data_IF_069779246518
#
_entry.id   IF_069779246518
#
_cell.length_a   1.000
_cell.length_b   1.000
_cell.length_c   1.000
_cell.angle_alpha   90.00
_cell.angle_beta   90.00
_cell.angle_gamma   90.00
#
_symmetry.space_group_name_H-M   'P 1'
#
loop_
_entity.id
_entity.type
_entity.pdbx_description
1 polymer ?
#
# COMPACT_ATOMS: atom_id res chain seq x y z
N UNK A 1 2.34 11.54 17.20
CA UNK A 1 2.76 10.41 16.21
C UNK A 1 0.91 10.20 15.66
N UNK A 2 0.78 10.32 14.63
CA UNK A 2 -0.67 10.23 14.46
C UNK A 2 -0.48 8.41 14.43
N UNK A 3 -1.42 7.65 14.36
CA UNK A 3 -1.13 6.15 14.80
C UNK A 3 -1.98 6.06 13.59
N UNK A 4 -1.51 5.31 12.25
CA UNK A 4 -1.91 4.78 10.90
C UNK A 4 -2.29 3.62 10.80
N UNK A 5 -2.99 3.40 10.26
CA UNK A 5 -3.79 1.95 10.28
C UNK A 5 -4.12 1.59 9.08
N UNK A 6 -3.83 -0.29 8.44
CA UNK A 6 -4.90 -0.46 7.30
C UNK A 6 -5.76 -1.02 8.14
N UNK A 7 -6.86 -0.21 6.80
CA UNK A 7 -8.49 -0.73 7.15
C UNK A 7 -8.54 -1.83 6.04
N UNK A 8 -8.21 -1.79 5.50
CA UNK A 8 -8.56 -3.02 3.93
C UNK A 8 -7.48 -3.22 2.96
N UNK A 9 -7.50 -4.51 2.21
CA UNK A 9 -6.99 -4.21 0.74
C UNK A 9 -7.86 -5.16 0.31
N UNK A 10 -7.82 -5.02 -1.23
CA UNK A 10 -8.21 -5.90 -1.86
C UNK A 10 -8.14 -5.86 -3.60
N UNK A 11 -8.44 -6.92 -4.33
CA UNK A 11 -8.47 -7.21 -5.47
C UNK A 11 -8.85 -6.15 -6.61
N UNK A 12 -8.48 -5.31 -7.35
CA UNK A 12 -8.93 -4.83 -8.66
C UNK A 12 -8.56 -4.84 -9.84
N UNK A 13 -9.21 -3.95 -10.64
CA UNK A 13 -9.00 -4.46 -12.48
C UNK A 13 -8.44 -6.15 -12.64
N UNK A 14 -9.70 -7.13 -12.19
CA UNK A 14 -9.35 -8.36 -12.77
C UNK A 14 -7.62 -9.24 -11.98
N UNK A 15 -7.78 -8.57 -10.19
CA UNK A 15 -6.33 -9.14 -9.97
C UNK A 15 -5.34 -8.57 -10.27
N UNK A 16 -5.07 -7.43 -11.02
CA UNK A 16 -3.84 -6.85 -11.95
C UNK A 16 -3.52 -5.56 -10.62
N UNK A 17 -4.69 -5.45 -9.66
CA UNK A 17 -3.94 -4.21 -8.39
C UNK A 17 -4.40 -4.62 -7.33
N UNK A 18 -3.80 -4.43 -6.54
CA UNK A 18 -4.39 -4.30 -5.22
C UNK A 18 -4.47 -3.02 -4.92
N UNK A 19 -5.69 -3.14 -4.64
CA UNK A 19 -5.93 -2.09 -4.05
C UNK A 19 -5.94 -1.56 -2.11
N UNK A 20 -6.21 -0.75 -1.37
CA UNK A 20 -5.41 -0.28 0.28
C UNK A 20 -6.18 0.78 0.70
N UNK A 21 -6.58 0.64 1.71
CA UNK A 21 -7.20 2.03 2.77
C UNK A 21 -6.22 1.74 3.95
N UNK A 22 -5.96 3.30 4.28
CA UNK A 22 -4.95 3.93 5.34
C UNK A 22 -5.90 5.07 6.09
N UNK A 23 -6.02 4.51 7.06
CA UNK A 23 -6.58 5.70 7.81
C UNK A 23 -5.83 5.98 9.23
N UNK A 24 -6.53 7.27 9.63
CA UNK A 24 -5.56 7.77 11.13
C UNK A 24 -6.66 8.13 12.09
N UNK A 25 -6.53 8.15 13.39
CA UNK A 25 -7.42 8.30 14.17
C UNK A 25 -8.20 9.48 14.10
N UNK A 26 -7.61 10.65 13.52
CA UNK A 26 -8.33 12.00 13.06
C UNK A 26 -9.23 12.04 12.34
N UNK A 27 -9.97 10.31 11.16
CA UNK A 27 -10.79 10.09 10.64
C UNK A 27 -10.27 10.80 9.23
N UNK A 28 -8.89 10.77 8.83
CA UNK A 28 -8.35 10.89 7.69
C UNK A 28 -7.95 9.91 7.06
N UNK A 29 -8.39 9.28 5.71
CA UNK A 29 -8.71 8.40 4.76
C UNK A 29 -7.56 8.48 3.37
N UNK A 30 -6.91 7.48 3.37
CA UNK A 30 -5.75 7.45 1.98
C UNK A 30 -5.81 6.15 1.49
N UNK A 31 -6.36 6.32 0.05
CA UNK A 31 -6.26 5.14 -0.96
C UNK A 31 -5.02 4.85 -1.61
N UNK A 32 -4.60 3.91 -1.63
CA UNK A 32 -3.70 3.31 -2.51
C UNK A 32 -4.10 2.25 -3.53
N UNK A 33 -3.34 2.04 -4.74
CA UNK A 33 -3.51 1.25 -5.50
C UNK A 33 -1.36 0.53 -5.64
N UNK A 34 -1.36 -0.86 -5.33
CA UNK A 34 -0.12 -0.78 -6.30
C UNK A 34 0.01 -1.93 -6.61
N UNK A 35 0.70 -2.11 -8.38
CA UNK A 35 0.20 -3.54 -9.51
C UNK A 35 0.63 -4.89 -8.82
N UNK A 36 -0.02 -5.74 -8.66
CA UNK A 36 0.04 -6.99 -8.39
C UNK A 36 1.50 -7.69 -8.63
N UNK A 37 1.87 -7.39 -9.75
CA UNK A 37 3.11 -8.00 -10.39
C UNK A 37 4.41 -7.33 -9.74
N UNK A 38 3.87 -6.03 -8.84
CA UNK A 38 5.58 -5.50 -8.28
C UNK A 38 5.27 -5.73 -6.79
N UNK A 39 4.39 -5.87 -6.47
CA UNK A 39 3.98 -7.05 -5.09
C UNK A 39 5.17 -8.42 -4.90
N UNK A 40 4.46 -9.22 -6.24
CA UNK A 40 4.91 -10.68 -6.52
C UNK A 40 6.53 -10.27 -6.84
N UNK A 41 6.80 -9.35 -7.34
CA UNK A 41 8.53 -9.16 -7.48
C UNK A 41 9.16 -8.55 -6.87
N UNK A 42 8.56 -7.75 -5.27
CA UNK A 42 9.47 -6.64 -4.39
C UNK A 42 9.28 -7.65 -3.08
N UNK A 43 7.79 -8.19 -2.62
CA UNK A 43 7.44 -9.01 -1.46
C UNK A 43 8.07 -10.39 -1.37
N UNK A 44 8.79 -10.47 -0.37
CA UNK A 44 9.11 -12.11 0.09
C UNK A 44 7.70 -12.28 0.68
N UNK A 45 7.63 -13.73 0.03
CA UNK A 45 6.75 -14.88 0.58
C UNK A 45 6.86 -16.37 -0.73
N UNK A 46 6.40 -17.50 -0.33
CA UNK A 46 5.89 -18.25 -1.13
C UNK A 46 4.70 -18.25 -2.28
N UNK A 47 3.62 -17.56 -1.42
CA UNK A 47 2.26 -17.11 -1.91
C UNK A 47 2.30 -16.78 -3.10
N UNK A 48 2.15 -17.77 -3.76
CA UNK A 48 1.46 -17.59 -5.15
C UNK A 48 0.43 -16.38 -5.72
N UNK A 49 -0.24 -15.59 -4.55
CA UNK A 49 -0.87 -14.68 -4.54
C UNK A 49 -0.54 -13.61 -3.83
N UNK A 50 -1.07 -12.05 -4.84
CA UNK A 50 -0.47 -10.72 -4.39
C UNK A 50 -1.34 -10.45 -3.29
N UNK A 51 -2.00 -10.60 -3.03
CA UNK A 51 -2.88 -10.26 -1.92
C UNK A 51 -2.65 -10.48 -0.93
N UNK A 52 -2.06 -11.97 -0.82
CA UNK A 52 -1.84 -12.99 0.10
C UNK A 52 -0.18 -12.30 0.49
N UNK A 53 0.64 -12.32 -0.37
CA UNK A 53 1.68 -11.47 0.24
C UNK A 53 1.68 -10.41 0.30
N UNK A 54 0.64 -9.19 -0.22
CA UNK A 54 0.41 -8.08 0.79
C UNK A 54 0.57 -7.93 2.33
N UNK A 55 -0.78 -8.84 2.18
CA UNK A 55 -0.80 -9.62 4.11
C UNK A 55 0.02 -9.72 4.89
N UNK A 56 0.99 -10.81 3.98
CA UNK A 56 2.29 -10.88 4.96
C UNK A 56 3.02 -10.26 5.13
N UNK A 57 3.32 -9.23 3.96
CA UNK A 57 4.07 -7.82 4.43
C UNK A 57 3.22 -6.57 5.10
N UNK A 58 2.17 -6.48 5.51
CA UNK A 58 1.00 -5.81 5.68
C UNK A 58 1.84 -4.54 6.81
N UNK A 59 2.70 -5.08 7.84
CA UNK A 59 3.48 -3.84 8.46
C UNK A 59 4.27 -2.99 7.86
N UNK A 60 5.00 -3.58 6.69
CA UNK A 60 6.12 -3.18 5.50
C UNK A 60 5.24 -1.82 4.68
N UNK A 61 3.55 -2.44 3.88
CA UNK A 61 3.22 -1.70 3.45
C UNK A 61 2.67 -0.60 4.05
N UNK A 62 1.87 -0.71 5.01
CA UNK A 62 1.66 0.16 5.62
C UNK A 62 2.67 1.48 6.60
N UNK A 63 3.92 1.09 6.55
CA UNK A 63 5.19 2.08 6.84
C UNK A 63 5.62 2.69 5.26
N UNK A 64 5.39 1.86 4.22
CA UNK A 64 5.76 2.63 3.14
C UNK A 64 4.19 3.18 2.53
N UNK A 65 3.02 3.35 2.97
CA UNK A 65 2.09 4.33 2.77
C UNK A 65 2.34 5.54 3.41
N UNK A 66 2.58 5.29 4.99
CA UNK A 66 2.77 6.46 6.22
C UNK A 66 3.88 7.37 5.71
N UNK A 67 5.21 6.90 5.15
CA UNK A 67 6.28 7.44 4.41
C UNK A 67 5.41 8.29 3.32
N UNK A 68 4.95 7.81 2.19
CA UNK A 68 4.36 8.18 1.25
C UNK A 68 3.40 9.39 1.55
N UNK A 69 2.39 9.19 2.18
CA UNK A 69 1.26 10.18 2.66
C UNK A 69 2.52 11.67 3.14
N UNK A 70 3.58 11.54 4.35
CA UNK A 70 4.24 12.36 5.05
C UNK A 70 5.19 13.13 3.94
N UNK A 71 5.33 12.62 2.86
CA UNK A 71 6.60 13.32 1.93
C UNK A 71 5.74 13.43 -0.01
N UNK A 72 4.84 12.82 -0.04
CA UNK A 72 4.63 13.36 -1.07
C UNK A 72 3.17 14.40 -1.50
N UNK A 73 3.08 14.49 -0.42
CA UNK A 73 1.26 15.42 -0.21
C UNK A 73 0.42 14.82 -0.19
N UNK A 74 -0.25 13.78 -0.35
CA UNK A 74 -1.32 13.22 -0.51
C UNK A 74 -2.08 13.71 -0.52
N UNK A 75 -3.27 13.76 -0.93
CA UNK A 75 -4.56 14.17 -1.01
C UNK A 75 -5.46 13.60 -0.37
N UNK A 76 -6.59 13.97 1.35
CA UNK A 76 -7.26 13.56 2.04
C UNK A 76 -8.28 12.45 0.57
N UNK A 77 -8.81 11.32 0.76
CA UNK A 77 -9.80 10.71 -0.19
C UNK A 77 -9.34 10.46 -1.54
N UNK A 78 -8.19 10.96 -2.16
CA UNK A 78 -7.32 10.57 -3.24
C UNK A 78 -6.74 9.15 -3.59
N UNK A 79 -6.78 8.70 -4.47
CA UNK A 79 -5.96 7.44 -4.68
C UNK A 79 -4.90 7.61 -5.57
N UNK A 80 -3.53 7.00 -4.38
CA UNK A 80 -2.05 7.41 -4.92
C UNK A 80 -1.65 6.03 -5.82
N UNK A 81 -0.94 6.11 -6.60
CA UNK A 81 -0.58 5.17 -7.32
C UNK A 81 0.96 4.63 -6.63
N UNK A 82 1.10 3.64 -6.27
CA UNK A 82 2.70 3.23 -5.70
C UNK A 82 3.19 2.42 -7.08
N UNK A 83 3.82 2.69 -7.93
CA UNK A 83 4.74 2.45 -8.89
C UNK A 83 6.06 2.15 -8.30
N UNK A 84 6.49 1.44 -9.76
CA UNK A 84 8.52 0.61 -8.81
C UNK A 84 9.37 1.62 -8.50
N UNK A 85 9.20 3.23 -9.01
CA UNK A 85 10.12 4.29 -8.55
C UNK A 85 10.02 4.27 -6.91
N UNK A 86 8.65 4.83 -6.66
CA UNK A 86 8.18 5.07 -5.45
C UNK A 86 8.30 3.88 -4.42
N UNK A 87 8.11 2.47 -4.71
CA UNK A 87 8.26 1.55 -4.41
C UNK A 87 9.70 1.62 -3.52
N UNK A 88 10.95 1.31 -4.68
CA UNK A 88 11.98 1.56 -4.42
C UNK A 88 12.77 2.59 -3.69
N UNK A 89 12.34 3.54 -3.51
CA UNK A 89 12.53 4.99 -3.09
C UNK A 89 12.16 4.76 -1.22
N UNK A 90 11.32 4.11 -0.52
CA UNK A 90 11.04 3.57 0.51
C UNK A 90 10.73 2.71 1.05
N UNK A 91 11.44 1.49 0.12
CA UNK A 91 11.72 0.06 0.59
C UNK A 91 12.59 -0.26 0.77
N UNK A 92 13.75 -0.01 1.19
CA UNK A 92 15.26 -0.10 1.01
C UNK A 92 16.05 -1.20 2.48
#
# INVERSE_FOLDING_TARGET
>A
MSDYFLISAWYENADTEVHFEVANELGGQYFFKIGSVLIQNKLKGDNTDALSKFYYAEEDMLALAVTIIDEEMVELNGETKIDNLLFERYTQ
#
